data_IF_643436463446
#
_entry.id   IF_643436463446
#
_cell.length_a   1.000
_cell.length_b   1.000
_cell.length_c   1.000
_cell.angle_alpha   90.00
_cell.angle_beta   90.00
_cell.angle_gamma   90.00
#
_symmetry.space_group_name_H-M   'P 1'
#
loop_
_entity.id
_entity.type
_entity.pdbx_description
1 polymer ?
#
# COMPACT_ATOMS: atom_id res chain seq x y z
N UNK A 1 27.28 58.27 -5.55
CA UNK A 1 28.79 57.21 -5.74
C UNK A 1 28.48 55.91 -6.19
N UNK A 2 28.64 55.39 -7.29
CA UNK A 2 30.21 55.22 -7.96
C UNK A 2 30.60 53.89 -6.55
N UNK A 3 30.94 52.99 -7.05
CA UNK A 3 31.33 52.15 -8.43
C UNK A 3 31.36 50.41 -8.27
N UNK A 4 31.45 49.88 -8.99
CA UNK A 4 31.45 48.80 -9.49
C UNK A 4 32.71 48.16 -8.86
N UNK A 5 33.45 46.70 -8.44
CA UNK A 5 34.28 46.13 -8.11
C UNK A 5 33.89 44.29 -8.06
N UNK A 6 34.07 43.67 -9.88
CA UNK A 6 33.68 42.38 -10.16
C UNK A 6 34.70 41.55 -9.92
N UNK A 7 34.73 40.64 -9.61
CA UNK A 7 36.15 39.49 -9.65
C UNK A 7 35.23 37.54 -9.72
N UNK A 8 35.24 38.04 -11.20
CA UNK A 8 36.02 36.86 -12.09
C UNK A 8 36.18 35.40 -11.69
N UNK A 9 35.14 34.44 -12.28
CA UNK A 9 35.22 32.90 -12.58
C UNK A 9 36.04 32.72 -13.26
N UNK A 10 37.78 31.63 -13.08
CA UNK A 10 38.54 30.83 -13.66
C UNK A 10 37.99 29.58 -13.49
N UNK A 11 37.56 28.87 -14.68
CA UNK A 11 38.05 27.82 -15.73
C UNK A 11 37.98 26.21 -14.47
N UNK A 12 36.81 25.36 -14.75
CA UNK A 12 36.90 24.02 -14.85
C UNK A 12 36.74 23.72 -16.43
N UNK A 13 37.80 22.67 -16.69
CA UNK A 13 37.79 22.25 -17.43
C UNK A 13 38.01 20.67 -17.38
N UNK A 14 37.53 19.55 -18.37
CA UNK A 14 37.20 18.00 -17.84
C UNK A 14 38.63 17.30 -17.93
N UNK A 15 38.62 16.32 -17.10
CA UNK A 15 39.09 14.90 -17.29
C UNK A 15 38.51 13.82 -17.56
N UNK A 16 38.51 13.15 -18.61
CA UNK A 16 37.82 11.73 -19.27
C UNK A 16 38.69 10.81 -18.42
N UNK A 17 37.88 9.77 -18.26
CA UNK A 17 38.69 8.18 -17.58
C UNK A 17 37.40 7.12 -18.18
N UNK A 18 37.97 6.66 -19.66
CA UNK A 18 37.82 5.86 -20.37
C UNK A 18 37.84 4.41 -19.50
N UNK A 19 37.42 3.34 -19.07
CA UNK A 19 38.01 2.24 -19.43
C UNK A 19 36.31 1.19 -19.53
N UNK A 20 36.97 0.50 -20.45
CA UNK A 20 36.40 -0.41 -21.73
C UNK A 20 37.18 -1.73 -20.33
N UNK A 21 35.73 -2.77 -20.07
CA UNK A 21 36.37 -4.01 -19.97
C UNK A 21 35.19 -5.04 -20.19
N UNK A 22 35.08 -5.33 -21.51
CA UNK A 22 35.07 -6.96 -21.98
C UNK A 22 34.97 -8.16 -21.09
N UNK A 23 34.55 -8.81 -20.29
CA UNK A 23 35.16 -9.73 -20.02
C UNK A 23 33.91 -11.14 -20.32
N UNK A 24 33.56 -11.84 -20.77
CA UNK A 24 32.59 -13.12 -21.18
C UNK A 24 33.16 -14.15 -20.45
N UNK A 25 32.47 -15.35 -19.39
CA UNK A 25 32.54 -16.65 -20.08
C UNK A 25 31.06 -17.28 -19.07
N UNK A 26 30.00 -17.60 -19.81
CA UNK A 26 29.91 -19.16 -20.27
C UNK A 26 29.93 -19.87 -18.99
N UNK A 27 28.76 -20.39 -18.88
CA UNK A 27 28.21 -21.78 -18.14
C UNK A 27 29.02 -22.87 -18.99
N UNK A 28 28.99 -23.80 -17.60
CA UNK A 28 27.99 -25.25 -17.57
C UNK A 28 27.83 -25.40 -16.07
N UNK A 29 26.87 -26.51 -15.74
CA UNK A 29 25.71 -27.05 -16.52
C UNK A 29 25.36 -27.62 -15.04
N UNK A 30 24.09 -28.18 -15.73
CA UNK A 30 23.10 -28.92 -14.14
C UNK A 30 24.03 -29.69 -13.29
N UNK A 31 23.00 -29.74 -11.79
CA UNK A 31 22.90 -30.82 -10.87
C UNK A 31 21.60 -30.90 -10.57
N UNK A 32 21.00 -31.95 -11.17
CA UNK A 32 19.82 -32.31 -11.13
C UNK A 32 20.23 -33.59 -9.49
N UNK A 33 19.64 -33.77 -8.59
CA UNK A 33 19.43 -34.82 -7.54
C UNK A 33 20.25 -34.70 -5.93
N UNK A 34 18.81 -33.91 -5.23
CA UNK A 34 19.09 -34.19 -3.59
C UNK A 34 17.58 -34.56 -3.10
N UNK A 35 17.47 -36.09 -3.50
CA UNK A 35 16.06 -36.27 -2.81
C UNK A 35 16.17 -36.10 -1.19
N UNK A 36 15.00 -35.31 -0.50
CA UNK A 36 14.66 -35.21 0.80
C UNK A 36 14.08 -36.72 1.32
N UNK A 37 14.23 -37.04 2.48
CA UNK A 37 13.90 -38.45 2.97
C UNK A 37 12.27 -38.02 3.61
N UNK A 38 11.50 -39.16 2.90
CA UNK A 38 10.02 -38.75 3.27
C UNK A 38 9.66 -39.16 4.97
N UNK A 39 8.53 -38.25 5.11
CA UNK A 39 7.53 -38.00 6.57
C UNK A 39 6.65 -39.31 6.03
N UNK A 40 6.67 -40.13 7.76
CA UNK A 40 5.12 -40.99 7.49
C UNK A 40 4.27 -40.39 8.00
N UNK A 41 3.13 -40.60 7.81
CA UNK A 41 1.84 -40.82 7.70
C UNK A 41 1.10 -41.33 8.72
N UNK A 42 0.70 -40.92 10.05
CA UNK A 42 -0.63 -41.34 11.01
C UNK A 42 -0.58 -40.13 12.40
N UNK A 43 -1.76 -39.93 13.00
CA UNK A 43 -2.92 -40.52 12.70
C UNK A 43 -3.94 -39.67 14.06
N UNK A 44 -5.29 -39.43 14.18
CA UNK A 44 -5.89 -38.89 14.69
C UNK A 44 -5.90 -38.69 16.41
N UNK A 45 -5.65 -37.66 16.75
CA UNK A 45 -6.43 -37.84 18.13
C UNK A 45 -7.00 -36.23 18.67
N UNK A 46 -8.53 -36.01 18.84
CA UNK A 46 -8.72 -34.90 18.59
C UNK A 46 -8.66 -34.24 20.15
N UNK A 47 -8.66 -32.99 20.48
CA UNK A 47 -9.05 -31.68 21.78
C UNK A 47 -9.60 -30.80 21.01
N UNK A 48 -10.90 -31.02 21.20
CA UNK A 48 -12.02 -29.71 21.17
C UNK A 48 -11.72 -28.82 22.14
N UNK A 49 -11.56 -27.48 21.96
CA UNK A 49 -11.11 -26.55 22.55
C UNK A 49 -12.21 -25.30 22.13
N UNK A 50 -13.31 -24.61 22.77
CA UNK A 50 -14.13 -23.85 22.27
C UNK A 50 -13.09 -22.89 22.05
N UNK A 51 -13.66 -22.24 21.12
CA UNK A 51 -12.95 -20.62 20.37
C UNK A 51 -14.17 -19.47 20.91
N UNK A 52 -13.65 -19.30 21.74
CA UNK A 52 -14.55 -17.92 22.56
C UNK A 52 -14.75 -16.98 21.29
N UNK A 53 -15.33 -16.86 20.10
CA UNK A 53 -15.81 -15.63 19.48
C UNK A 53 -16.73 -14.25 20.16
N UNK A 54 -15.80 -13.80 20.04
CA UNK A 54 -16.74 -12.22 21.02
C UNK A 54 -17.25 -11.51 19.82
N UNK A 55 -18.40 -12.42 19.88
CA UNK A 55 -19.73 -11.19 18.67
C UNK A 55 -20.35 -10.22 19.58
N UNK A 56 -19.55 -8.89 19.12
CA UNK A 56 -20.25 -8.06 19.85
C UNK A 56 -21.63 -7.99 19.14
N UNK A 57 -22.81 -8.06 20.10
CA UNK A 57 -24.25 -8.00 19.45
C UNK A 57 -24.45 -6.32 19.39
N UNK A 58 -24.40 -5.78 18.70
CA UNK A 58 -25.62 -4.17 18.49
C UNK A 58 -26.90 -4.96 17.76
N UNK A 59 -27.98 -4.82 18.59
CA UNK A 59 -29.29 -4.93 18.45
C UNK A 59 -29.42 -3.60 17.41
N UNK A 60 -29.80 -4.17 16.18
CA UNK A 60 -30.79 -3.60 15.63
C UNK A 60 -31.27 -4.30 14.42
N UNK A 61 -33.06 -4.32 14.51
CA UNK A 61 -33.73 -4.97 13.74
C UNK A 61 -33.59 -4.15 12.75
N UNK A 62 -33.70 -4.74 10.80
CA UNK A 62 -34.30 -4.71 10.01
C UNK A 62 -33.60 -4.28 9.13
N UNK A 63 -33.52 -5.67 7.96
CA UNK A 63 -32.65 -5.76 6.89
C UNK A 63 -31.51 -6.14 7.30
N UNK A 64 -30.86 -7.48 7.11
CA UNK A 64 -29.19 -7.77 7.35
C UNK A 64 -28.35 -7.35 5.98
N UNK A 65 -27.83 -5.99 6.30
CA UNK A 65 -27.08 -5.06 5.68
C UNK A 65 -25.69 -6.29 5.74
N UNK A 66 -25.13 -6.69 5.10
CA UNK A 66 -23.76 -7.62 5.12
C UNK A 66 -22.62 -6.16 5.74
N UNK A 67 -21.84 -6.94 6.44
CA UNK A 67 -20.42 -5.59 6.82
C UNK A 67 -19.59 -5.80 5.78
N UNK A 68 -19.55 -3.89 5.33
CA UNK A 68 -18.75 -3.88 4.57
C UNK A 68 -17.43 -4.52 3.90
N UNK A 69 -16.90 -4.38 5.12
CA UNK A 69 -15.54 -4.87 5.62
C UNK A 69 -14.87 -6.17 6.24
N UNK A 70 -14.75 -7.34 5.66
CA UNK A 70 -13.97 -8.03 6.72
C UNK A 70 -12.79 -8.41 6.77
N UNK A 71 -12.55 -7.93 8.55
CA UNK A 71 -10.96 -8.46 8.83
C UNK A 71 -10.73 -9.81 9.56
N UNK A 72 -10.11 -10.63 8.50
CA UNK A 72 -9.74 -11.72 9.14
C UNK A 72 -8.51 -11.99 9.51
N UNK A 73 -7.93 -12.64 10.51
CA UNK A 73 -6.79 -12.60 11.31
C UNK A 73 -5.91 -14.09 11.54
N UNK A 74 -4.68 -14.25 10.47
CA UNK A 74 -4.67 -15.85 10.56
C UNK A 74 -3.16 -15.33 11.13
N UNK A 75 -2.94 -15.89 12.00
CA UNK A 75 -1.38 -16.05 12.69
C UNK A 75 -0.81 -14.98 12.70
N UNK A 76 0.12 -13.86 12.12
CA UNK A 76 0.96 -12.84 11.75
C UNK A 76 0.15 -11.69 10.57
N UNK A 77 -0.35 -12.81 9.66
CA UNK A 77 -0.75 -12.16 8.23
C UNK A 77 -2.47 -11.81 8.60
N UNK A 78 -2.89 -10.67 8.50
CA UNK A 78 -4.26 -10.52 8.61
C UNK A 78 -4.98 -9.92 7.04
N UNK A 79 -5.83 -10.31 6.43
CA UNK A 79 -6.71 -10.21 5.32
C UNK A 79 -7.83 -9.34 5.42
N UNK A 80 -8.03 -8.28 5.05
CA UNK A 80 -8.93 -7.21 4.77
C UNK A 80 -9.62 -7.49 3.60
N UNK A 81 -11.23 -7.40 3.43
CA UNK A 81 -11.97 -7.98 2.51
C UNK A 81 -12.84 -6.98 2.35
N UNK A 82 -13.17 -6.49 1.12
CA UNK A 82 -13.85 -5.26 0.58
C UNK A 82 -15.34 -5.82 -0.48
N UNK A 83 -16.13 -5.20 0.32
CA UNK A 83 -17.84 -5.16 0.04
C UNK A 83 -17.93 -4.22 -0.25
N UNK A 84 -18.08 -3.57 -1.57
CA UNK A 84 -18.47 -2.62 -2.20
C UNK A 84 -20.24 -3.19 -2.76
N UNK A 85 -20.61 -2.49 -3.63
CA UNK A 85 -21.90 -2.23 -3.64
C UNK A 85 -22.04 -3.30 -5.48
N UNK A 86 -23.58 -3.86 -5.81
CA UNK A 86 -23.37 -4.20 -7.25
C UNK A 86 -22.26 -5.74 -7.71
N UNK A 87 -21.59 -5.65 -8.56
CA UNK A 87 -20.87 -6.88 -9.21
C UNK A 87 -19.08 -6.47 -9.43
N UNK A 88 -19.27 -4.83 -9.36
CA UNK A 88 -18.59 -4.11 -10.03
C UNK A 88 -17.78 -3.26 -8.28
N UNK A 89 -18.11 -3.71 -7.54
CA UNK A 89 -17.72 -3.68 -5.94
C UNK A 89 -17.39 -1.81 -5.95
N UNK A 90 -18.61 -1.14 -6.36
CA UNK A 90 -18.64 0.28 -5.85
C UNK A 90 -18.54 0.73 -4.34
N UNK A 91 -17.47 1.47 -4.15
CA UNK A 91 -17.27 2.12 -2.65
C UNK A 91 -17.99 3.70 -2.48
N UNK A 92 -18.31 3.89 -1.30
CA UNK A 92 -18.72 4.91 -0.79
C UNK A 92 -17.80 4.69 0.62
N UNK A 93 -17.83 6.61 1.15
CA UNK A 93 -17.42 7.25 2.61
C UNK A 93 -18.06 6.46 3.67
N UNK A 94 -19.20 6.35 3.87
CA UNK A 94 -19.89 5.74 4.35
C UNK A 94 -19.90 4.36 4.67
N UNK A 95 -20.22 3.39 3.85
CA UNK A 95 -20.17 2.44 3.09
C UNK A 95 -19.02 1.26 3.24
N UNK A 96 -17.47 1.86 2.70
CA UNK A 96 -16.39 1.05 2.58
C UNK A 96 -15.56 1.67 3.91
N UNK A 97 -15.11 3.16 3.25
CA UNK A 97 -13.95 3.85 3.78
C UNK A 97 -14.00 3.82 4.79
N UNK A 98 -15.04 4.53 5.49
CA UNK A 98 -15.19 4.52 6.80
C UNK A 98 -14.99 3.21 7.60
N UNK A 99 -15.52 2.08 6.95
CA UNK A 99 -15.08 1.13 8.18
C UNK A 99 -14.25 0.44 7.68
N UNK A 100 -12.77 0.31 6.31
CA UNK A 100 -11.52 0.17 6.24
C UNK A 100 -10.59 1.14 6.80
N UNK A 101 -10.88 2.10 7.41
CA UNK A 101 -10.49 2.74 8.54
C UNK A 101 -10.00 2.74 9.48
N UNK A 102 -11.40 2.26 10.18
CA UNK A 102 -11.52 1.19 11.17
C UNK A 102 -10.73 0.00 11.51
N UNK A 103 -11.12 -0.85 10.45
CA UNK A 103 -10.22 -2.12 10.51
C UNK A 103 -8.94 -1.73 10.00
N UNK A 104 -8.49 -0.46 9.28
CA UNK A 104 -6.79 -0.22 9.41
C UNK A 104 -6.61 -0.06 10.76
N UNK A 105 -7.06 0.85 11.39
CA UNK A 105 -6.48 1.01 12.66
C UNK A 105 -6.52 -0.02 13.90
N UNK A 106 -7.37 -1.05 13.77
CA UNK A 106 -7.07 -2.41 14.72
C UNK A 106 -6.28 -3.02 13.80
N UNK A 107 -5.94 -3.25 12.84
CA UNK A 107 -4.24 -3.89 12.26
C UNK A 107 -3.72 -3.05 12.70
N UNK A 108 -3.02 -1.74 12.43
CA UNK A 108 -2.54 -0.66 13.57
C UNK A 108 -2.07 -1.26 14.79
N UNK A 109 -2.86 -1.19 15.61
CA UNK A 109 -2.98 -1.62 16.94
C UNK A 109 -2.77 -2.39 17.88
N UNK A 110 -3.15 -4.12 16.76
CA UNK A 110 -3.04 -5.20 17.25
C UNK A 110 -1.49 -5.43 16.86
N UNK A 111 -0.42 -5.82 17.87
CA UNK A 111 1.06 -6.18 17.62
C UNK A 111 1.34 -7.56 17.08
N UNK A 112 0.57 -8.31 17.20
CA UNK A 112 0.81 -9.83 16.57
C UNK A 112 0.21 -9.94 15.10
N UNK A 113 -0.20 -8.56 14.26
CA UNK A 113 -0.41 -8.21 13.31
C UNK A 113 0.78 -7.90 12.26
N UNK A 114 1.20 -8.23 11.43
CA UNK A 114 2.02 -7.52 10.94
C UNK A 114 2.07 -7.25 9.51
N UNK A 115 1.88 -7.81 8.87
CA UNK A 115 1.25 -7.30 7.43
C UNK A 115 -0.41 -7.62 7.31
N UNK A 116 -0.66 -6.82 6.22
CA UNK A 116 -2.21 -6.87 5.94
C UNK A 116 -2.09 -7.11 4.47
N UNK A 117 -2.74 -7.78 3.94
CA UNK A 117 -4.02 -8.27 2.58
C UNK A 117 -4.83 -7.58 2.35
N UNK A 118 -4.94 -6.38 1.20
CA UNK A 118 -6.02 -6.21 1.20
C UNK A 118 -6.82 -6.84 0.17
N UNK A 119 -7.92 -7.17 -0.68
CA UNK A 119 -8.98 -7.95 -2.01
C UNK A 119 -10.20 -7.48 -1.96
N UNK A 120 -10.99 -7.32 -2.75
CA UNK A 120 -12.67 -7.64 -2.88
C UNK A 120 -13.02 -8.93 -2.03
N UNK A 121 -14.16 -9.22 -1.93
CA UNK A 121 -14.65 -10.43 -1.69
C UNK A 121 -14.99 -11.00 -2.84
N UNK A 122 -14.14 -12.37 -2.55
CA UNK A 122 -14.83 -13.54 -3.72
C UNK A 122 -15.92 -12.98 -4.78
N UNK A 123 -15.96 -13.32 -5.90
CA UNK A 123 -16.83 -13.18 -6.79
C UNK A 123 -17.42 -12.03 -7.31
N UNK A 124 -16.40 -11.26 -6.72
CA UNK A 124 -16.56 -9.35 -7.75
C UNK A 124 -15.94 -9.40 -8.70
N UNK A 125 -16.50 -8.88 -9.78
CA UNK A 125 -15.86 -8.58 -11.22
C UNK A 125 -14.49 -7.69 -11.49
N UNK A 126 -14.52 -6.70 -10.15
CA UNK A 126 -13.62 -5.66 -10.38
C UNK A 126 -13.06 -5.60 -8.62
N UNK A 127 -11.68 -5.51 -8.44
CA UNK A 127 -11.48 -4.72 -7.02
C UNK A 127 -12.28 -3.29 -6.66
N UNK A 128 -12.22 -2.68 -7.76
CA UNK A 128 -13.41 -1.46 -7.63
C UNK A 128 -13.63 -0.73 -8.79
N UNK A 129 -14.76 -0.59 -9.35
CA UNK A 129 -14.79 0.76 -10.04
C UNK A 129 -14.95 2.65 -9.41
N UNK A 130 -14.79 2.60 -8.37
CA UNK A 130 -14.48 3.93 -7.48
C UNK A 130 -15.58 4.40 -6.71
N UNK A 131 -15.57 5.52 -6.42
CA UNK A 131 -16.87 5.74 -5.54
C UNK A 131 -17.57 5.83 -6.32
N UNK A 132 -19.05 5.81 -5.49
CA UNK A 132 -20.42 6.54 -5.60
C UNK A 132 -20.20 7.57 -6.79
N UNK A 133 -20.86 7.93 -7.66
CA UNK A 133 -20.65 9.19 -8.65
C UNK A 133 -21.88 9.71 -7.65
N UNK A 134 -22.98 9.77 -6.94
CA UNK A 134 -23.83 10.17 -6.48
C UNK A 134 -23.67 10.35 -5.21
N UNK A 135 -22.80 10.28 -4.48
CA UNK A 135 -22.45 10.54 -3.39
C UNK A 135 -20.90 11.77 -3.65
N UNK A 136 -20.13 11.42 -4.70
CA UNK A 136 -19.44 12.32 -5.10
C UNK A 136 -19.69 13.83 -5.50
N UNK A 137 -21.44 13.34 -5.88
CA UNK A 137 -21.95 14.55 -6.87
C UNK A 137 -22.77 15.37 -5.86
N UNK A 138 -23.17 14.73 -4.82
CA UNK A 138 -23.38 15.48 -3.11
C UNK A 138 -22.86 16.71 -2.73
N UNK A 139 -21.36 15.88 -2.68
CA UNK A 139 -19.99 16.41 -1.84
C UNK A 139 -19.56 17.88 -2.89
N UNK A 140 -19.86 17.62 -4.21
CA UNK A 140 -19.21 18.78 -4.91
C UNK A 140 -19.82 19.87 -4.85
N UNK A 141 -21.56 19.37 -4.73
CA UNK A 141 -22.26 20.35 -4.75
C UNK A 141 -22.48 21.38 -3.37
N UNK A 142 -21.71 20.45 -2.18
CA UNK A 142 -21.50 21.05 -1.07
C UNK A 142 -22.82 20.81 -0.46
N UNK A 143 -23.92 19.64 -0.42
CA UNK A 143 -24.91 19.50 0.28
C UNK A 143 -25.28 18.74 1.04
N UNK A 144 -24.02 18.57 1.06
CA UNK A 144 -23.46 17.62 2.97
C UNK A 144 -23.26 18.90 3.85
N UNK A 145 -23.55 18.07 5.05
CA UNK A 145 -23.58 19.72 5.78
C UNK A 145 -22.13 20.22 6.63
N UNK A 146 -21.40 20.01 5.98
CA UNK A 146 -19.88 20.34 6.86
C UNK A 146 -18.81 21.08 6.05
N UNK A 147 -19.06 21.97 5.31
CA UNK A 147 -17.82 23.04 4.86
C UNK A 147 -16.99 23.54 5.60
N UNK A 148 -15.68 23.10 5.82
CA UNK A 148 -14.43 23.72 6.01
C UNK A 148 -13.78 24.58 4.82
N UNK A 149 -14.56 26.04 5.38
CA UNK A 149 -13.87 26.91 4.26
C UNK A 149 -12.71 27.59 4.79
N UNK A 150 -11.43 27.58 4.12
CA UNK A 150 -10.30 28.01 4.51
C UNK A 150 -11.25 29.61 4.56
N UNK A 151 -11.04 30.62 5.33
CA UNK A 151 -11.55 31.86 5.64
C UNK A 151 -10.14 32.82 4.95
N UNK A 152 -11.14 32.74 3.82
CA UNK A 152 -9.48 33.94 2.71
C UNK A 152 -10.36 34.44 1.91
N UNK A 153 -11.15 35.61 2.41
CA UNK A 153 -12.09 36.54 1.40
C UNK A 153 -12.96 36.07 0.37
N UNK A 154 -13.28 36.89 -0.62
CA UNK A 154 -14.06 36.72 -1.64
C UNK A 154 -14.16 35.19 -2.55
N UNK A 155 -13.13 34.66 -2.45
CA UNK A 155 -12.35 34.02 -3.29
C UNK A 155 -13.03 32.42 -2.03
N UNK A 156 -14.25 31.62 -1.74
CA UNK A 156 -13.97 30.35 -1.18
C UNK A 156 -13.53 29.54 -1.64
N UNK A 157 -12.13 28.86 -1.51
CA UNK A 157 -12.20 27.26 -2.02
C UNK A 157 -12.80 26.24 -1.39
N UNK A 158 -13.90 25.85 -2.25
CA UNK A 158 -14.89 24.88 -1.56
C UNK A 158 -13.76 23.80 -1.05
N UNK A 159 -13.48 23.28 -0.34
CA UNK A 159 -12.95 22.11 -0.09
C UNK A 159 -14.17 21.06 0.31
N UNK A 160 -14.72 20.02 -0.23
CA UNK A 160 -15.87 19.19 0.08
C UNK A 160 -15.44 18.85 2.03
N UNK A 161 -16.60 18.46 2.59
CA UNK A 161 -16.53 18.46 3.78
C UNK A 161 -16.31 16.64 3.65
N UNK A 162 -15.20 15.99 3.25
CA UNK A 162 -14.71 14.32 3.66
C UNK A 162 -14.42 14.45 4.53
N UNK A 163 -15.24 13.05 5.28
CA UNK A 163 -15.31 12.72 6.82
C UNK A 163 -13.68 12.17 6.54
N UNK A 164 -12.91 13.18 8.13
CA UNK A 164 -12.01 13.03 8.04
C UNK A 164 -11.05 11.15 7.85
N UNK A 165 -11.98 10.32 8.42
CA UNK A 165 -11.39 8.93 8.62
C UNK A 165 -11.48 8.94 6.73
N UNK A 166 -12.01 8.96 5.83
CA UNK A 166 -11.89 9.10 4.20
C UNK A 166 -11.23 9.79 4.25
N UNK A 167 -11.06 11.26 4.30
CA UNK A 167 -9.34 12.18 4.03
C UNK A 167 -8.25 11.36 4.91
N UNK A 168 -7.86 11.27 5.52
CA UNK A 168 -6.57 10.22 6.50
C UNK A 168 -6.61 8.63 5.66
N UNK A 169 -7.10 8.06 4.65
CA UNK A 169 -7.11 6.99 3.95
C UNK A 169 -6.78 7.56 2.60
N UNK A 170 -6.49 8.75 2.38
CA UNK A 170 -6.31 9.07 0.99
C UNK A 170 -5.02 10.42 1.24
N UNK A 171 -5.15 11.20 1.86
CA UNK A 171 -4.14 11.89 2.20
C UNK A 171 -2.81 11.91 2.66
N UNK A 172 -2.25 10.16 3.15
CA UNK A 172 -1.26 9.63 3.56
C UNK A 172 -1.18 9.68 5.29
N UNK A 173 -2.43 10.18 5.86
CA UNK A 173 -1.84 11.04 7.06
C UNK A 173 -2.49 9.90 7.89
N UNK A 174 -3.07 8.69 7.27
CA UNK A 174 -3.26 7.58 8.37
C UNK A 174 -2.06 6.48 8.66
N UNK A 175 -1.44 6.91 9.85
CA UNK A 175 0.00 6.45 10.30
C UNK A 175 0.06 4.68 10.00
N UNK A 176 0.24 4.08 9.43
CA UNK A 176 0.14 3.08 8.64
C UNK A 176 1.86 2.74 8.74
N UNK A 177 1.99 2.42 9.20
CA UNK A 177 3.59 1.68 9.38
C UNK A 177 3.94 0.38 8.83
N UNK A 178 2.77 -0.63 9.17
CA UNK A 178 3.07 -1.76 8.73
C UNK A 178 2.82 -1.76 7.35
N UNK A 179 3.25 -3.38 6.84
CA UNK A 179 3.05 -3.49 4.88
C UNK A 179 1.66 -3.68 4.69
N UNK A 180 1.47 -3.22 3.94
CA UNK A 180 -0.16 -3.44 3.06
C UNK A 180 0.17 -4.24 1.48
N UNK A 181 -0.21 -5.24 1.45
CA UNK A 181 -0.31 -5.85 -0.12
C UNK A 181 -1.33 -5.81 -0.33
N UNK A 182 -1.55 -5.07 -1.75
CA UNK A 182 -2.97 -5.39 -2.72
C UNK A 182 -3.33 -6.55 -3.58
N UNK A 183 -3.74 -7.51 -3.50
CA UNK A 183 -4.62 -8.15 -4.38
C UNK A 183 -5.90 -7.91 -5.59
N UNK A 184 -5.13 -7.36 -6.05
CA UNK A 184 -6.42 -7.46 -7.27
C UNK A 184 -6.90 -7.66 -8.31
N UNK A 185 -8.32 -8.43 -8.09
CA UNK A 185 -8.80 -9.21 -8.71
C UNK A 185 -9.21 -9.11 -10.14
N UNK A 186 -9.02 -7.68 -10.80
CA UNK A 186 -10.00 -6.63 -11.93
C UNK A 186 -9.23 -5.14 -11.80
N UNK A 187 -10.54 -4.51 -12.46
CA UNK A 187 -10.40 -3.60 -12.32
C UNK A 187 -9.96 -2.88 -11.32
N UNK A 188 -9.64 -1.90 -11.10
CA UNK A 188 -9.23 -1.05 -9.95
C UNK A 188 -9.00 0.77 -10.44
N UNK A 189 -10.31 1.13 -10.22
CA UNK A 189 -10.30 2.59 -11.35
C UNK A 189 -10.83 3.57 -9.98
N UNK A 190 -10.35 4.63 -9.68
CA UNK A 190 -10.63 6.20 -9.32
C UNK A 190 -10.23 6.27 -7.94
N UNK A 191 -11.45 6.11 -6.95
CA UNK A 191 -10.85 5.69 -6.05
C UNK A 191 -10.42 4.60 -5.26
N UNK A 192 -10.71 3.73 -5.90
CA UNK A 192 -10.10 2.75 -5.88
C UNK A 192 -8.15 2.58 -6.19
N UNK A 193 -7.80 3.16 -7.74
CA UNK A 193 -6.27 3.58 -7.79
C UNK A 193 -6.00 4.60 -6.89
N UNK A 194 -6.66 5.37 -6.33
CA UNK A 194 -6.06 6.62 -5.24
C UNK A 194 -5.87 5.47 -3.64
N UNK A 195 -6.86 4.54 -3.51
CA UNK A 195 -6.95 3.87 -2.14
C UNK A 195 -5.01 3.23 -2.35
N UNK A 196 -4.99 2.50 -3.25
CA UNK A 196 -3.78 1.81 -3.78
C UNK A 196 -2.62 2.19 -3.62
N UNK A 197 -2.38 3.92 -4.33
CA UNK A 197 -1.60 4.13 -4.36
C UNK A 197 -1.21 5.08 -3.13
N UNK A 198 -2.53 5.09 -2.30
CA UNK A 198 -2.24 5.71 -0.99
C UNK A 198 -1.66 4.61 -0.07
N UNK A 199 -2.21 3.53 -0.07
CA UNK A 199 -1.79 2.47 1.11
C UNK A 199 -0.78 1.17 0.72
N UNK A 200 -0.85 0.76 -0.40
CA UNK A 200 0.23 -0.36 -1.34
C UNK A 200 1.56 0.11 -0.83
N UNK A 201 2.17 -1.00 -0.10
CA UNK A 201 3.59 -1.14 -0.19
C UNK A 201 3.91 -2.55 -1.52
N UNK A 202 3.13 -2.88 -1.77
CA UNK A 202 2.96 -4.20 -2.57
C UNK A 202 1.63 -4.17 -3.48
N UNK A 203 1.70 -4.79 -4.60
CA UNK A 203 0.49 -5.12 -5.37
C UNK A 203 0.73 -6.26 -6.48
N UNK A 204 -0.26 -6.97 -6.27
CA UNK A 204 -0.72 -7.89 -7.40
C UNK A 204 -1.79 -8.20 -7.83
N UNK A 205 -1.86 -7.94 -9.88
CA UNK A 205 -2.69 -7.64 -10.20
C UNK A 205 -3.13 -9.25 -11.00
N UNK A 206 -4.26 -9.34 -11.46
CA UNK A 206 -5.10 -10.55 -12.03
C UNK A 206 -4.48 -9.84 -13.97
N UNK A 207 -4.08 -10.44 -14.78
CA UNK A 207 -4.12 -10.39 -16.00
C UNK A 207 -5.17 -9.53 -16.64
N UNK A 208 -5.56 -8.71 -17.15
CA UNK A 208 -6.45 -8.05 -17.83
C UNK A 208 -7.19 -6.82 -17.04
N UNK A 209 -6.76 -6.57 -15.41
CA UNK A 209 -6.42 -5.79 -14.80
C UNK A 209 -6.35 -4.30 -15.52
N UNK A 210 -7.20 -3.16 -14.85
CA UNK A 210 -6.86 -1.88 -15.46
C UNK A 210 -7.14 -0.75 -14.30
N UNK A 211 -5.86 0.08 -14.08
CA UNK A 211 -5.82 1.64 -13.01
C UNK A 211 -5.95 2.29 -13.69
N UNK A 212 -6.48 3.44 -12.64
CA UNK A 212 -6.65 4.89 -13.37
C UNK A 212 -7.50 5.59 -13.00
N UNK A 213 -7.71 7.20 -13.37
CA UNK A 213 -8.22 8.01 -12.72
C UNK A 213 -9.33 8.74 -13.86
N UNK A 214 -10.41 8.23 -14.45
CA UNK A 214 -11.04 9.12 -15.43
C UNK A 214 -11.95 9.77 -14.85
N UNK A 215 -12.09 10.08 -13.81
CA UNK A 215 -12.53 11.15 -13.47
C UNK A 215 -12.79 12.58 -14.46
N UNK A 216 -11.96 13.00 -15.07
CA UNK A 216 -12.21 13.95 -15.78
C UNK A 216 -12.81 13.42 -16.81
N UNK A 217 -13.68 11.99 -17.45
CA UNK A 217 -14.90 12.25 -18.30
C UNK A 217 -16.24 12.84 -18.09
N UNK A 218 -16.22 12.29 -17.11
CA UNK A 218 -17.39 12.86 -16.15
C UNK A 218 -17.71 14.16 -15.69
N UNK A 219 -16.37 14.92 -16.13
CA UNK A 219 -16.15 16.40 -15.59
C UNK A 219 -16.21 16.69 -14.13
N UNK A 220 -16.19 15.36 -13.39
CA UNK A 220 -15.22 15.55 -12.14
C UNK A 220 -13.97 15.88 -11.73
N UNK A 221 -14.52 17.30 -11.43
CA UNK A 221 -12.79 17.92 -11.64
C UNK A 221 -11.95 17.45 -10.39
N UNK A 222 -10.92 17.59 -9.81
CA UNK A 222 -9.99 17.04 -8.93
C UNK A 222 -10.43 18.07 -7.37
N UNK A 223 -11.24 16.64 -6.50
CA UNK A 223 -11.74 16.81 -5.69
C UNK A 223 -10.79 17.82 -4.20
N UNK A 224 -9.73 17.07 -4.12
CA UNK A 224 -9.07 17.28 -3.51
C UNK A 224 -7.02 17.30 -3.21
N UNK A 225 -7.06 17.17 -4.73
CA UNK A 225 -5.81 16.99 -5.35
C UNK A 225 -5.05 16.26 -5.10
N UNK A 226 -5.11 14.89 -4.31
CA UNK A 226 -4.48 13.67 -3.81
C UNK A 226 -3.90 12.92 -5.05
N UNK A 227 -5.00 12.41 -6.08
CA UNK A 227 -4.71 12.08 -7.33
C UNK A 227 -3.33 12.36 -8.23
N UNK A 228 -3.52 13.54 -8.10
CA UNK A 228 -2.58 14.57 -9.39
C UNK A 228 -0.81 14.07 -8.18
N UNK A 229 -1.11 14.19 -6.54
CA UNK A 229 0.12 14.64 -5.56
C UNK A 229 0.38 13.03 -5.49
N UNK A 230 -0.12 12.10 -5.72
CA UNK A 230 0.36 10.26 -5.57
C UNK A 230 0.94 9.79 -7.04
N UNK A 231 -0.16 10.19 -8.05
CA UNK A 231 0.43 9.50 -9.42
C UNK A 231 1.92 10.04 -10.02
N UNK A 232 2.03 11.00 -9.58
CA UNK A 232 3.04 12.01 -9.81
C UNK A 232 4.36 11.49 -8.79
N UNK A 233 4.09 10.86 -8.01
CA UNK A 233 5.88 10.78 -7.25
C UNK A 233 5.60 8.98 -7.37
N UNK A 234 4.94 8.37 -8.60
CA UNK A 234 4.98 6.68 -8.71
C UNK A 234 5.30 6.62 -9.59
N UNK A 235 4.60 7.45 -11.04
CA UNK A 235 5.15 7.10 -12.52
C UNK A 235 5.65 8.39 -12.63
N UNK A 236 6.28 7.60 -13.84
CA UNK A 236 7.37 8.58 -14.80
C UNK A 236 6.44 9.52 -14.99
N UNK A 237 6.69 11.09 -15.16
CA UNK A 237 6.29 12.36 -15.01
C UNK A 237 4.56 12.44 -16.65
N UNK A 238 5.42 11.66 -17.83
CA UNK A 238 4.77 11.63 -19.21
C UNK A 238 3.62 10.64 -19.12
N UNK A 239 3.62 9.58 -18.06
CA UNK A 239 3.18 8.52 -17.86
C UNK A 239 1.69 9.34 -17.19
N UNK A 240 2.00 9.95 -15.93
CA UNK A 240 1.55 10.32 -15.17
C UNK A 240 0.29 11.27 -15.17
N UNK A 241 1.09 11.95 -16.25
CA UNK A 241 0.43 13.25 -16.81
C UNK A 241 -0.59 12.54 -18.30
N UNK A 242 0.01 11.73 -18.74
CA UNK A 242 -1.05 11.11 -20.16
C UNK A 242 -2.46 10.61 -18.99
N UNK A 243 -2.23 9.53 -17.89
CA UNK A 243 -3.57 9.18 -17.44
C UNK A 243 -4.31 10.43 -17.13
N UNK A 244 -3.99 11.54 -16.54
CA UNK A 244 -4.46 12.28 -15.87
C UNK A 244 -5.23 13.31 -16.83
N UNK A 245 -4.52 13.79 -17.90
CA UNK A 245 -5.22 14.48 -18.55
C UNK A 245 -6.68 13.75 -19.91
N UNK A 246 -6.00 12.01 -20.35
CA UNK A 246 -6.75 11.82 -21.18
C UNK A 246 -7.72 10.55 -20.29
N UNK A 247 -7.99 10.94 -18.78
CA UNK A 247 -8.68 9.60 -18.20
C UNK A 247 -8.74 8.30 -18.98
N UNK A 248 -7.95 8.05 -19.59
CA UNK A 248 -7.30 6.72 -20.11
C UNK A 248 -7.19 5.25 -18.47
N UNK A 249 -7.59 4.45 -18.83
CA UNK A 249 -7.13 3.15 -18.00
C UNK A 249 -5.72 2.50 -18.68
N UNK A 250 -4.90 2.04 -17.55
CA UNK A 250 -3.33 1.22 -17.73
C UNK A 250 -4.08 0.19 -17.51
N UNK A 251 -3.40 -0.44 -18.25
CA UNK A 251 -3.37 -2.15 -18.21
C UNK A 251 -2.39 -2.47 -17.45
N UNK A 252 -2.36 -3.79 -16.80
CA UNK A 252 -1.68 -4.32 -15.38
C UNK A 252 -0.49 -4.70 -16.30
N UNK A 253 0.02 -5.04 -17.32
CA UNK A 253 1.20 -5.21 -17.73
C UNK A 253 1.86 -4.10 -18.38
N UNK A 254 1.26 -3.29 -18.57
CA UNK A 254 2.15 -1.43 -18.71
C UNK A 254 1.78 -1.09 -17.02
N UNK A 255 1.49 -1.47 -15.85
CA UNK A 255 1.33 -1.01 -14.75
C UNK A 255 2.50 -1.66 -14.16
N UNK A 256 2.73 -2.90 -14.44
CA UNK A 256 4.11 -3.37 -14.29
C UNK A 256 5.17 -3.24 -15.10
N UNK A 257 5.30 -2.80 -16.13
CA UNK A 257 6.40 -2.26 -17.02
C UNK A 257 6.61 -0.65 -16.29
N UNK A 258 6.15 -0.25 -15.76
CA UNK A 258 6.30 1.56 -15.08
C UNK A 258 6.59 1.46 -13.10
N UNK A 259 7.09 -0.03 -13.02
CA UNK A 259 6.61 -0.36 -11.66
C UNK A 259 5.65 0.07 -10.68
N UNK A 260 4.54 0.15 -11.26
CA UNK A 260 3.48 0.85 -10.36
C UNK A 260 3.03 -0.47 -9.89
N UNK A 261 2.67 -1.68 -10.08
CA UNK A 261 2.63 -3.06 -9.58
C UNK A 261 3.70 -4.28 -9.57
N UNK A 262 4.31 -4.99 -8.69
CA UNK A 262 4.97 -5.54 -8.45
C UNK A 262 5.00 -7.17 -9.23
N UNK A 263 3.71 -7.42 -9.78
CA UNK A 263 3.19 -8.47 -10.31
C UNK A 263 2.16 -9.07 -10.95
N UNK A 264 2.15 -9.61 -11.93
CA UNK A 264 0.77 -10.04 -12.99
C UNK A 264 0.55 -11.26 -12.94
N UNK A 265 -0.87 -11.72 -12.81
CA UNK A 265 -0.70 -13.43 -11.90
C UNK A 265 -2.25 -13.65 -12.91
N UNK A 266 -2.21 -14.81 -13.15
CA UNK A 266 -3.97 -15.14 -13.54
C UNK A 266 -4.93 -15.02 -12.31
N UNK A 267 -5.84 -14.81 -13.19
CA UNK A 267 -7.37 -14.62 -12.05
C UNK A 267 -7.11 -15.22 -10.68
N UNK A 268 -7.24 -16.19 -10.87
CA UNK A 268 -6.97 -17.51 -9.90
C UNK A 268 -5.56 -17.97 -8.60
N UNK A 269 -4.70 -17.22 -9.23
CA UNK A 269 -3.63 -17.18 -8.56
C UNK A 269 -2.93 -15.93 -7.99
N UNK A 270 -3.96 -14.79 -8.02
CA UNK A 270 -3.48 -13.71 -7.36
C UNK A 270 -3.25 -13.26 -6.24
N UNK A 271 -4.47 -14.11 -5.19
CA UNK A 271 -4.23 -14.31 -3.90
C UNK A 271 -3.14 -15.24 -2.98
N UNK A 272 -2.98 -16.11 -3.92
CA UNK A 272 -1.51 -17.03 -3.91
C UNK A 272 -0.31 -16.18 -3.79
N UNK A 273 -0.25 -15.52 -4.44
CA UNK A 273 1.10 -14.78 -4.91
C UNK A 273 0.76 -12.96 -3.89
N UNK A 274 -0.61 -13.07 -3.57
CA UNK A 274 -0.23 -11.96 -2.22
C UNK A 274 -0.04 -12.74 -0.93
N UNK A 275 -0.35 -13.77 -0.99
CA UNK A 275 -0.33 -14.55 0.99
C UNK A 275 1.61 -14.63 0.22
N UNK A 276 2.62 -15.18 -0.57
CA UNK A 276 3.98 -14.88 -1.04
C UNK A 276 4.55 -14.14 -0.44
N UNK A 277 3.88 -12.72 -0.98
CA UNK A 277 4.68 -11.46 -0.40
C UNK A 277 4.36 -11.36 1.02
N UNK A 278 3.61 -12.04 1.41
CA UNK A 278 2.84 -11.84 3.17
C UNK A 278 3.81 -12.63 4.02
N UNK A 279 3.88 -13.91 3.53
CA UNK A 279 4.92 -14.80 4.24
C UNK A 279 6.40 -14.36 4.03
N UNK A 280 6.60 -13.79 3.01
CA UNK A 280 8.21 -13.12 3.25
C UNK A 280 8.83 -12.49 3.93
N UNK A 281 7.00 -11.11 4.08
CA UNK A 281 7.10 -10.12 4.76
C UNK A 281 7.31 -10.98 6.40
N UNK A 282 6.06 -11.80 6.64
CA UNK A 282 6.24 -12.20 8.10
C UNK A 282 7.37 -12.46 8.72
N UNK A 283 7.99 -13.22 7.68
CA UNK A 283 9.28 -14.04 8.13
C UNK A 283 10.93 -12.91 8.68
N UNK A 284 10.08 -11.47 8.37
CA UNK A 284 11.46 -10.56 9.09
C UNK A 284 10.86 -9.87 10.09
N UNK A 285 11.74 -9.05 10.76
CA UNK A 285 11.91 -8.66 11.86
C UNK A 285 10.53 -7.52 11.65
N UNK A 286 9.53 -7.52 12.46
CA UNK A 286 8.47 -6.43 12.25
C UNK A 286 8.23 -5.17 12.67
N UNK A 287 9.29 -5.01 13.67
CA UNK A 287 9.88 -3.27 13.89
C UNK A 287 10.61 -3.02 12.84
N UNK A 288 11.89 -3.53 12.14
CA UNK A 288 12.83 -3.27 11.61
C UNK A 288 11.84 -3.10 10.26
N UNK A 289 10.93 -3.99 10.04
CA UNK A 289 10.31 -3.77 8.30
C UNK A 289 9.30 -2.52 8.31
N UNK A 290 8.95 -1.70 9.78
CA UNK A 290 8.38 -1.00 10.08
C UNK A 290 8.80 0.06 10.01
N UNK A 291 10.09 0.13 10.59
CA UNK A 291 10.92 1.30 10.49
C UNK A 291 11.63 1.50 9.16
N UNK A 292 12.08 0.63 8.38
CA UNK A 292 12.33 0.73 7.05
C UNK A 292 11.08 1.14 6.19
N UNK A 293 10.19 0.79 5.65
CA UNK A 293 8.53 1.32 5.68
C UNK A 293 8.89 2.50 6.18
N UNK A 294 9.04 3.31 7.34
CA UNK A 294 8.52 4.71 7.66
C UNK A 294 9.28 5.60 7.24
N UNK A 295 10.62 5.40 7.46
CA UNK A 295 11.82 5.91 6.77
C UNK A 295 11.86 6.09 5.64
N UNK A 296 11.68 4.84 4.84
CA UNK A 296 11.30 5.47 3.01
C UNK A 296 10.19 6.13 2.87
N UNK A 297 9.14 6.18 3.68
CA UNK A 297 8.31 7.60 3.41
C UNK A 297 8.32 8.84 3.64
N UNK A 298 9.22 9.09 5.16
CA UNK A 298 9.86 10.24 5.29
C UNK A 298 11.19 10.75 4.61
N UNK A 299 12.13 10.04 4.00
CA UNK A 299 13.00 9.92 3.06
C UNK A 299 12.47 10.75 1.70
N UNK A 300 11.41 10.76 1.16
CA UNK A 300 11.14 11.26 -0.01
C UNK A 300 10.60 12.65 0.10
N UNK A 301 10.55 13.27 1.27
CA UNK A 301 9.83 14.32 1.67
C UNK A 301 10.77 15.52 2.21
N UNK A 302 12.31 15.33 2.53
CA UNK A 302 13.10 15.89 3.15
C UNK A 302 14.27 15.26 2.06
N UNK A 303 15.26 16.54 2.14
CA UNK A 303 17.01 16.83 1.48
C UNK A 303 17.29 15.27 1.89
N UNK A 304 18.14 14.91 0.78
CA UNK A 304 19.01 13.67 0.89
C UNK A 304 19.82 13.52 2.51
N UNK A 305 20.47 15.21 2.77
CA UNK A 305 21.15 14.72 3.98
C UNK A 305 20.45 14.71 4.94
N UNK A 306 19.17 15.19 5.13
CA UNK A 306 18.56 15.06 6.42
C UNK A 306 17.85 13.84 6.63
N UNK A 307 17.75 13.04 5.20
CA UNK A 307 17.30 11.50 5.09
C UNK A 307 18.41 10.31 6.02
N UNK A 308 19.31 11.12 5.62
CA UNK A 308 20.63 9.72 6.49
C UNK A 308 20.48 10.09 7.87
N UNK A 309 20.28 11.28 8.58
CA UNK A 309 20.26 11.33 9.83
C UNK A 309 19.21 10.74 10.56
N UNK A 310 17.95 11.34 9.49
CA UNK A 310 16.61 10.10 10.07
C UNK A 310 16.94 8.83 10.35
N UNK A 311 17.63 8.54 8.93
CA UNK A 311 18.13 6.43 9.06
C UNK A 311 18.94 6.50 10.61
N UNK A 312 19.79 6.88 10.67
CA UNK A 312 20.79 6.83 11.95
C UNK A 312 20.15 6.79 13.16
N UNK A 313 19.20 7.65 13.39
CA UNK A 313 18.26 7.92 14.55
C UNK A 313 17.52 6.57 14.64
N UNK A 314 16.84 6.02 13.35
CA UNK A 314 15.92 4.83 13.68
C UNK A 314 16.72 3.77 13.53
N UNK A 315 17.80 3.69 13.12
CA UNK A 315 18.95 2.59 13.33
C UNK A 315 19.08 2.26 14.85
N UNK A 316 19.70 3.58 15.26
CA UNK A 316 19.95 3.91 16.89
C UNK A 316 18.73 3.47 17.81
N UNK A 317 17.43 3.44 17.20
CA UNK A 317 16.29 3.12 17.98
C UNK A 317 16.15 1.55 17.81
N UNK A 318 16.38 0.94 16.93
CA UNK A 318 16.14 -0.06 16.65
C UNK A 318 17.15 -1.54 16.59
N UNK A 319 17.93 -1.06 17.20
CA UNK A 319 19.48 -1.75 17.75
C UNK A 319 19.53 -2.19 19.34
N UNK A 320 18.23 -1.50 19.61
CA UNK A 320 17.78 -1.74 21.43
C UNK A 320 16.68 -2.87 21.52
N UNK A 321 15.84 -3.23 20.24
CA UNK A 321 14.57 -4.07 20.20
C UNK A 321 15.37 -5.81 20.40
N UNK A 322 14.44 -6.50 20.75
CA UNK A 322 14.52 -7.98 20.98
C UNK A 322 15.50 -8.52 19.90
N UNK A 323 14.49 -8.60 18.93
CA UNK A 323 14.86 -9.36 17.38
C UNK A 323 16.08 -8.81 17.13
N UNK A 324 16.73 -7.47 17.32
CA UNK A 324 17.89 -7.12 16.77
C UNK A 324 18.89 -7.91 17.23
N UNK A 325 19.01 -8.90 18.27
CA UNK A 325 20.35 -9.50 19.34
C UNK A 325 19.45 -10.91 18.31
N UNK A 326 18.58 -11.29 18.06
CA UNK A 326 17.76 -13.25 17.59
C UNK A 326 18.52 -12.97 16.09
N UNK A 327 18.13 -12.02 14.90
CA UNK A 327 18.77 -11.94 13.79
C UNK A 327 20.00 -12.81 13.29
N UNK A 328 21.58 -11.68 14.08
CA UNK A 328 22.78 -12.05 14.06
C UNK A 328 22.53 -13.39 14.72
N UNK A 329 22.09 -13.83 15.92
CA UNK A 329 22.40 -15.14 16.65
C UNK A 329 21.70 -16.34 15.92
N UNK A 330 20.59 -15.89 15.11
CA UNK A 330 20.11 -17.48 13.88
C UNK A 330 20.89 -17.56 13.12
N UNK A 331 21.25 -16.76 12.33
CA UNK A 331 22.50 -16.56 11.49
C UNK A 331 23.75 -17.10 11.83
N UNK A 332 24.34 -17.04 12.74
CA UNK A 332 25.62 -17.46 13.20
C UNK A 332 24.75 -19.22 13.90
N UNK A 333 24.10 -19.38 14.49
CA UNK A 333 23.69 -20.43 14.54
C UNK A 333 23.21 -21.34 13.40
N UNK A 334 22.85 -21.43 12.03
CA UNK A 334 22.02 -21.23 10.97
C UNK A 334 21.04 -22.28 11.44
N UNK A 335 19.93 -21.36 12.23
CA UNK A 335 18.60 -21.67 12.07
C UNK A 335 17.92 -20.66 11.52
N UNK A 336 16.21 -20.43 11.39
CA UNK A 336 15.31 -19.68 11.20
C UNK A 336 15.30 -19.27 12.30
N UNK A 337 15.67 -17.70 12.45
CA UNK A 337 15.38 -16.44 13.43
C UNK A 337 13.71 -16.56 13.78
N UNK A 338 13.35 -16.48 15.54
CA UNK A 338 12.43 -16.55 15.58
C UNK A 338 12.04 -15.25 16.16
N UNK A 339 11.49 -14.58 15.39
CA UNK A 339 10.78 -12.30 15.51
C UNK A 339 10.07 -12.64 16.76
N UNK A 340 9.85 -11.52 17.76
CA UNK A 340 8.77 -11.48 18.44
C UNK A 340 8.06 -10.15 18.06
N UNK A 341 8.08 -9.04 17.36
CA UNK A 341 8.18 -8.12 17.58
C UNK A 341 7.80 -7.09 18.93
N UNK A 342 8.19 -7.37 19.80
CA UNK A 342 8.27 -6.79 21.11
C UNK A 342 9.53 -5.86 21.61
N UNK A 343 9.01 -4.44 22.11
CA UNK A 343 9.81 -3.86 22.81
C UNK A 343 9.54 -4.02 24.10
N UNK A 344 11.17 -4.03 24.60
CA UNK A 344 11.33 -4.47 26.08
C UNK A 344 10.72 -3.24 27.50
#
# INVERSE_FOLDING_TARGET
MRGIVAMSSSDCTPHSYTSSAHCGSRVPGDLTGIRGPGYPARSSAGTTLPRLCLEIHHRTRRGAHSVPVHYEKNGRIGHIKLEGRGDYNVFSPDFVYNPLHDALIDFIQDPDQWVVILSAVEGKKAFTYGGDIQSLDKLAQGKDSGTRGYEGGENRVWRPNVDQRTEQLFNGELKLNKPVIFAVNGDCIGAGTLLLMSLADIAVAAEGARFGLPEIKPAIGPITSWAEALITRQLPWRIAMELLVTGRLMPAEEALGHGFINRVAAPDEVMADALDYAEQIAANPPLHVQGSKMLAKSCREVPFASSLLQGDLMGEVLKHVPDSKEGPRAFMEKRRPQYTGKVD
#
